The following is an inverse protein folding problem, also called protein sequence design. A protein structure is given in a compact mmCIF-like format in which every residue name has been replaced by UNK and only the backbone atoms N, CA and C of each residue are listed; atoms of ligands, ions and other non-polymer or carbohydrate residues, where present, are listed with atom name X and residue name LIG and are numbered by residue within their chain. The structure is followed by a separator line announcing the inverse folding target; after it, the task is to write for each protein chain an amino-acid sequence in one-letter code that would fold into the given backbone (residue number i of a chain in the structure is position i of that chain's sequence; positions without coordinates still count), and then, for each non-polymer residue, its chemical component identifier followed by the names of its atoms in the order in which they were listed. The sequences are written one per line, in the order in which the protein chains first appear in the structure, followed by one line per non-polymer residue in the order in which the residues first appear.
data_IF_282464038551
#
_entry.id   IF_282464038551
#
_cell.length_a   1.000
_cell.length_b   1.000
_cell.length_c   1.000
_cell.angle_alpha   90.00
_cell.angle_beta   90.00
_cell.angle_gamma   90.00
#
_symmetry.space_group_name_H-M   'P 1'
#
loop_
_entity.id
_entity.type
_entity.pdbx_description
1 polymer ?
#
# COMPACT_ATOMS: atom_id res chain seq x y z
N UNK A 1 9.06 20.63 -9.22
CA UNK A 1 8.29 21.08 -8.54
C UNK A 1 7.49 20.23 -7.81
N UNK A 2 7.15 20.71 -6.18
CA UNK A 2 6.32 19.81 -5.33
C UNK A 2 5.52 18.77 -5.82
N UNK A 3 4.92 17.77 -6.23
CA UNK A 3 4.31 17.34 -6.39
C UNK A 3 3.30 16.84 -5.03
N UNK A 4 2.69 17.74 -4.42
CA UNK A 4 2.18 17.30 -3.34
C UNK A 4 0.98 16.70 -3.27
N UNK A 5 1.32 15.07 -3.19
CA UNK A 5 -0.06 14.37 -3.69
C UNK A 5 -1.11 14.42 -2.39
N UNK A 6 -0.32 14.85 -1.51
CA UNK A 6 -0.99 14.93 -0.01
C UNK A 6 -1.69 16.17 0.19
N UNK A 7 -1.49 17.22 -0.68
CA UNK A 7 -2.17 18.75 -0.67
C UNK A 7 -3.62 18.19 -1.38
N UNK A 8 -3.27 17.30 -1.66
CA UNK A 8 -4.87 17.52 -2.88
C UNK A 8 -6.47 17.47 -2.23
N UNK A 9 -7.79 18.49 -2.68
CA UNK A 9 -9.20 18.05 -2.14
C UNK A 9 -9.37 16.73 -2.28
N UNK A 10 -8.90 15.63 -3.09
CA UNK A 10 -9.56 14.28 -3.19
C UNK A 10 -8.42 13.71 -1.78
N UNK A 11 -7.06 14.08 -1.52
CA UNK A 11 -6.63 13.00 -0.54
C UNK A 11 -6.90 13.52 0.96
N UNK A 12 -7.25 15.23 0.96
CA UNK A 12 -8.25 15.49 2.27
C UNK A 12 -9.58 14.82 2.50
N UNK A 13 -10.33 14.18 1.05
CA UNK A 13 -11.12 13.15 1.54
C UNK A 13 -10.68 11.91 2.22
N UNK A 14 -9.80 11.32 1.66
CA UNK A 14 -9.47 9.73 2.21
C UNK A 14 -8.76 10.10 3.41
N UNK A 15 -8.06 10.92 4.22
CA UNK A 15 -7.61 11.34 5.06
C UNK A 15 -8.58 11.33 5.96
N UNK A 16 -9.33 11.91 5.99
CA UNK A 16 -11.13 12.14 6.90
C UNK A 16 -11.55 10.73 6.57
N UNK A 17 -11.65 9.87 5.45
CA UNK A 17 -12.33 8.58 5.64
C UNK A 17 -10.77 7.34 6.36
N UNK A 18 -9.70 7.46 6.11
CA UNK A 18 -8.76 7.08 6.82
C UNK A 18 -9.00 6.92 8.70
N UNK A 19 -9.52 8.25 9.30
CA UNK A 19 -9.44 8.19 10.21
C UNK A 19 -11.09 7.71 10.59
N UNK A 20 -11.99 8.01 9.75
CA UNK A 20 -13.48 7.01 9.96
C UNK A 20 -13.42 5.33 9.92
N UNK A 21 -12.17 4.71 9.14
CA UNK A 21 -11.97 3.69 9.09
C UNK A 21 -10.97 3.46 10.30
N UNK A 22 -9.99 4.11 10.77
CA UNK A 22 -9.52 3.95 11.94
C UNK A 22 -10.73 3.46 13.24
N UNK A 23 -11.64 4.75 13.30
CA UNK A 23 -12.48 4.40 14.56
C UNK A 23 -13.71 3.15 14.54
N UNK A 24 -13.96 2.73 13.21
CA UNK A 24 -14.94 1.62 12.71
C UNK A 24 -14.18 0.44 12.89
N UNK A 25 -12.56 0.51 12.70
CA UNK A 25 -12.29 -0.59 12.89
C UNK A 25 -11.72 -1.06 14.44
N UNK A 26 -11.43 -0.01 15.04
CA UNK A 26 -11.26 -0.22 16.88
C UNK A 26 -12.65 -0.88 17.34
N UNK A 27 -13.58 -0.12 17.04
CA UNK A 27 -15.15 -0.92 17.72
C UNK A 27 -14.91 -1.90 17.21
N UNK A 28 -14.69 -2.27 16.14
CA UNK A 28 -14.72 -3.97 15.76
C UNK A 28 -13.28 -4.63 16.47
N UNK A 29 -12.64 -4.31 17.22
CA UNK A 29 -11.55 -4.38 17.87
C UNK A 29 -11.52 -5.65 19.18
N UNK A 30 -12.62 -4.35 19.92
CA UNK A 30 -13.05 -4.61 21.19
C UNK A 30 -14.23 -6.29 21.24
N UNK A 31 -14.60 -6.56 19.56
CA UNK A 31 -15.24 -8.16 19.54
C UNK A 31 -14.18 -9.23 19.41
N UNK A 32 -13.72 -8.92 19.50
CA UNK A 32 -12.74 -10.44 18.67
C UNK A 32 -11.42 -10.14 19.91
N UNK A 33 -11.75 -9.28 20.70
CA UNK A 33 -10.23 -9.41 21.92
C UNK A 33 -10.85 -10.76 22.80
N UNK A 34 -10.52 -11.76 22.67
CA UNK A 34 -11.00 -12.91 23.10
C UNK A 34 -10.28 -12.90 24.52
N UNK A 35 -11.05 -13.40 25.55
CA UNK A 35 -10.73 -13.25 26.87
C UNK A 35 -9.26 -14.12 27.08
N UNK A 36 -8.97 -15.44 26.06
CA UNK A 36 -8.19 -16.23 26.27
C UNK A 36 -6.55 -15.74 25.76
N UNK A 37 -6.73 -14.63 25.53
CA UNK A 37 -4.97 -14.14 25.53
C UNK A 37 -4.50 -13.67 26.77
N UNK A 38 -5.29 -13.36 27.52
CA UNK A 38 -3.88 -13.39 28.52
C UNK A 38 -2.99 -13.85 29.30
N UNK A 39 -3.27 -15.43 29.05
CA UNK A 39 -2.36 -16.67 29.23
C UNK A 39 -0.74 -16.24 28.18
N UNK A 40 -1.01 -16.47 27.08
CA UNK A 40 -0.48 -16.18 25.72
C UNK A 40 0.67 -15.02 25.88
N UNK A 41 0.59 -13.51 25.88
CA UNK A 41 1.01 -12.77 26.31
C UNK A 41 2.43 -12.80 27.20
N UNK A 42 2.15 -13.23 28.36
CA UNK A 42 3.23 -13.59 29.16
C UNK A 42 4.65 -14.28 28.38
N UNK A 43 4.61 -14.66 27.32
CA UNK A 43 5.70 -15.50 26.85
C UNK A 43 6.78 -14.86 25.63
N UNK A 44 6.29 -13.94 25.28
CA UNK A 44 6.71 -12.93 24.38
C UNK A 44 7.37 -11.67 24.75
N UNK A 45 8.16 -11.61 25.13
CA UNK A 45 9.38 -10.33 24.91
C UNK A 45 9.93 -10.42 23.59
N UNK A 46 9.88 -9.75 22.75
CA UNK A 46 10.68 -10.11 21.14
C UNK A 46 10.79 -8.56 20.75
N UNK A 47 11.87 -7.61 21.55
CA UNK A 47 12.41 -6.78 20.94
C UNK A 47 12.82 -6.66 19.46
N UNK A 48 12.29 -6.55 18.60
CA UNK A 48 12.73 -6.71 17.31
C UNK A 48 12.07 -5.65 16.54
N UNK A 49 12.36 -4.44 16.80
CA UNK A 49 11.72 -3.32 15.78
C UNK A 49 12.49 -3.13 14.41
N UNK A 50 11.90 -3.91 13.15
CA UNK A 50 13.32 -3.73 12.18
C UNK A 50 12.63 -2.45 11.56
N UNK A 51 14.21 -1.91 12.12
CA UNK A 51 14.22 -0.36 11.40
C UNK A 51 13.83 0.15 10.01
N UNK A 52 14.43 -0.93 9.44
CA UNK A 52 14.48 -0.80 7.95
C UNK A 52 13.00 -1.18 7.37
N UNK A 53 11.69 -1.72 8.15
CA UNK A 53 10.45 -1.86 7.60
C UNK A 53 9.75 -1.09 6.78
N UNK A 54 8.85 -1.33 5.96
CA UNK A 54 8.04 -0.26 5.55
C UNK A 54 7.43 1.01 6.47
N UNK A 55 6.82 0.07 7.16
CA UNK A 55 5.86 0.88 8.74
C UNK A 55 7.18 2.09 9.27
N UNK A 56 8.20 1.37 9.54
CA UNK A 56 9.56 2.57 10.23
C UNK A 56 9.53 3.68 9.28
N UNK A 57 10.24 3.42 8.05
CA UNK A 57 10.53 4.07 6.48
C UNK A 57 9.14 5.39 6.77
N UNK A 58 7.76 4.63 6.85
CA UNK A 58 6.81 5.37 6.58
C UNK A 58 5.74 6.06 7.81
N UNK A 59 6.78 6.14 9.23
CA UNK A 59 6.67 6.63 9.91
C UNK A 59 5.67 8.17 10.77
N UNK A 60 5.99 8.84 9.33
CA UNK A 60 5.30 10.62 9.41
C UNK A 60 4.07 10.54 8.51
N UNK A 61 4.10 9.44 7.42
CA UNK A 61 2.98 8.85 6.80
C UNK A 61 1.61 8.03 6.77
N UNK A 62 1.72 7.71 8.57
CA UNK A 62 0.52 6.47 9.02
C UNK A 62 -0.88 7.57 9.36
N UNK A 63 -0.72 8.35 9.23
CA UNK A 63 -1.82 9.04 9.16
C UNK A 63 -2.56 9.91 7.77
N UNK A 64 -1.97 9.34 6.33
CA UNK A 64 -1.70 9.58 5.28
C UNK A 64 -2.15 8.02 4.43
N UNK A 65 -1.75 7.15 5.02
CA UNK A 65 -1.80 5.90 4.20
C UNK A 65 -2.37 4.77 4.84
N UNK A 66 -2.94 3.93 4.35
CA UNK A 66 -3.77 2.63 5.07
C UNK A 66 -2.84 1.65 4.59
N UNK A 67 -3.07 0.45 6.07
CA UNK A 67 -1.75 -0.18 5.93
C UNK A 67 -0.50 0.17 6.17
N UNK A 68 -0.50 1.12 6.60
CA UNK A 68 1.32 1.36 6.40
C UNK A 68 1.80 2.04 5.22
N UNK A 69 1.40 1.80 4.05
CA UNK A 69 1.77 2.28 2.42
C UNK A 69 0.99 2.02 1.38
N UNK A 70 -0.30 2.10 2.03
CA UNK A 70 -1.41 2.13 0.46
C UNK A 70 -2.24 3.33 0.63
N UNK A 71 -1.66 4.10 -0.58
CA UNK A 71 -2.12 5.17 -1.03
C UNK A 71 -4.02 4.68 -1.57
N UNK A 72 -4.95 5.01 -0.45
CA UNK A 72 -6.37 4.28 -1.25
C UNK A 72 -6.99 5.70 -2.42
N UNK A 73 -7.73 5.43 -3.15
CA UNK A 73 -8.37 6.05 -3.60
C UNK A 73 -10.09 6.72 -2.74
N UNK A 74 -10.43 7.47 -3.09
CA UNK A 74 -11.92 7.70 -2.24
C UNK A 74 -12.94 6.77 -2.49
N UNK A 75 -13.03 6.17 -3.77
CA UNK A 75 -14.14 4.99 -4.12
C UNK A 75 -13.15 4.01 -2.96
N UNK A 76 -12.23 3.69 -2.97
CA UNK A 76 -11.52 2.44 -2.15
C UNK A 76 -11.77 2.58 -0.78
N UNK A 77 -11.37 4.09 -0.12
CA UNK A 77 -11.36 4.06 0.97
C UNK A 77 -12.97 4.14 1.69
N UNK A 78 -14.29 5.15 0.78
CA UNK A 78 -15.42 4.14 0.99
C UNK A 78 -15.73 2.86 0.90
N UNK A 79 -15.30 2.05 -0.28
CA UNK A 79 -15.78 0.66 -0.04
C UNK A 79 -15.42 -0.01 1.26
N UNK A 80 -13.92 0.11 2.00
CA UNK A 80 -13.53 -0.35 3.22
C UNK A 80 -14.51 0.39 4.06
N UNK A 81 -14.41 1.45 4.37
CA UNK A 81 -15.24 2.04 5.42
C UNK A 81 -16.85 1.21 5.10
N UNK A 82 -17.89 1.07 4.08
CA UNK A 82 -18.82 0.36 4.44
C UNK A 82 -18.89 -0.85 4.49
N UNK A 83 -17.35 -1.53 3.61
CA UNK A 83 -17.41 -3.31 4.53
C UNK A 83 -17.23 -2.93 6.17
N UNK A 84 -16.63 -2.05 6.60
CA UNK A 84 -16.32 -2.13 8.00
C UNK A 84 -17.87 -1.94 9.22
N UNK A 85 -18.55 -1.22 8.59
CA UNK A 85 -19.46 -0.82 9.18
C UNK A 85 -21.02 -1.51 9.16
N UNK A 86 -20.72 -2.85 8.23
CA UNK A 86 -21.64 -3.46 7.19
C UNK A 86 -21.36 -4.98 7.77
N UNK A 87 -19.80 -5.27 7.68
CA UNK A 87 -19.57 -6.34 8.60
C UNK A 87 -20.07 -6.81 9.93
N UNK A 88 -20.98 -5.89 10.69
CA UNK A 88 -21.49 -5.81 12.29
C UNK A 88 -22.84 -6.99 11.64
N UNK A 89 -23.19 -6.93 10.32
CA UNK A 89 -24.61 -7.75 10.26
C UNK A 89 -24.34 -9.13 9.24
N UNK A 90 -22.94 -9.85 9.77
CA UNK A 90 -22.58 -11.19 9.61
C UNK A 90 -22.39 -11.64 8.41
N UNK A 91 -21.86 -10.73 7.61
CA UNK A 91 -20.79 -10.27 6.49
C UNK A 91 -19.61 -11.00 6.75
N UNK A 92 -18.76 -11.90 5.62
CA UNK A 92 -17.52 -12.73 5.57
C UNK A 92 -17.17 -11.54 5.27
N UNK A 93 -15.81 -11.07 5.09
CA UNK A 93 -14.91 -9.92 4.74
C UNK A 93 -14.22 -10.31 2.90
N UNK A 94 -14.49 -9.64 2.20
CA UNK A 94 -14.45 -9.82 0.66
C UNK A 94 -13.02 -10.04 0.71
N UNK A 95 -12.72 -11.18 -0.49
CA UNK A 95 -11.51 -11.76 -0.75
C UNK A 95 -10.45 -10.02 -0.97
N UNK A 96 -9.24 -9.99 -0.13
CA UNK A 96 -8.58 -9.14 -0.58
C UNK A 96 -7.12 -9.42 -0.44
N UNK A 97 -6.92 -10.50 -1.34
CA UNK A 97 -5.36 -11.03 -1.99
C UNK A 97 -5.03 -9.88 -3.10
N UNK A 98 -6.01 -10.29 -4.31
CA UNK A 98 -5.61 -9.50 -5.67
C UNK A 98 -7.24 -8.61 -5.51
N UNK A 99 -7.00 -7.49 -5.91
CA UNK A 99 -9.03 -6.66 -6.00
C UNK A 99 -8.80 -7.52 -7.53
N UNK A 100 -10.55 -7.85 -6.67
CA UNK A 100 -11.15 -8.70 -8.01
C UNK A 100 -11.66 -7.25 -8.71
N UNK A 101 -12.16 -6.32 -8.82
CA UNK A 101 -12.79 -5.69 -9.54
C UNK A 101 -12.45 -5.04 -10.86
N UNK A 102 -12.63 -5.77 -12.25
CA UNK A 102 -12.70 -5.43 -13.50
C UNK A 102 -11.95 -3.95 -14.15
N UNK A 103 -12.43 -2.66 -13.46
CA UNK A 103 -11.91 -1.52 -13.80
C UNK A 103 -10.43 -1.41 -12.91
N UNK A 104 -10.33 -2.47 -11.96
CA UNK A 104 -9.13 -1.66 -11.20
C UNK A 104 -7.91 -2.68 -11.71
N UNK A 105 -8.07 -3.31 -12.76
CA UNK A 105 -6.84 -4.51 -13.56
C UNK A 105 -5.97 -3.56 -14.45
N UNK A 106 -5.11 -3.99 -14.75
CA UNK A 106 -4.52 -3.34 -16.17
C UNK A 106 -4.80 -3.72 -17.21
N UNK A 107 -5.41 -3.25 -18.35
CA UNK A 107 -6.04 -3.89 -19.41
C UNK A 107 -4.89 -4.53 -20.61
N UNK A 108 -3.76 -4.38 -20.21
CA UNK A 108 -2.17 -4.83 -21.31
C UNK A 108 -1.44 -5.64 -19.64
N UNK A 109 -0.78 -6.71 -20.11
CA UNK A 109 0.06 -6.99 -19.68
C UNK A 109 1.72 -6.18 -19.76
N UNK A 110 1.52 -5.34 -20.37
CA UNK A 110 2.81 -4.05 -20.62
C UNK A 110 2.50 -2.96 -20.15
N UNK A 111 3.16 -2.74 -18.56
CA UNK A 111 2.57 -1.69 -17.69
C UNK A 111 3.59 -0.40 -18.68
N UNK A 112 3.26 0.49 -19.24
CA UNK A 112 4.04 1.83 -19.03
C UNK A 112 4.36 2.04 -17.88
N UNK A 113 5.53 2.92 -18.00
CA UNK A 113 6.48 3.64 -17.05
C UNK A 113 7.70 4.72 -17.04
N UNK A 114 7.40 5.69 -16.26
CA UNK A 114 8.79 6.57 -16.38
C UNK A 114 8.97 6.79 -14.60
N UNK A 115 10.42 8.00 -14.99
CA UNK A 115 10.37 8.26 -13.32
C UNK A 115 10.63 9.65 -13.77
N UNK A 116 9.66 10.46 -12.69
CA UNK A 116 10.20 11.73 -12.04
C UNK A 116 11.53 12.87 -12.26
N UNK A 117 11.59 13.70 -12.71
CA UNK A 117 12.97 14.37 -12.74
C UNK A 117 13.80 14.56 -11.09
N UNK A 118 13.08 14.01 -10.33
CA UNK A 118 13.77 13.86 -8.92
C UNK A 118 15.03 12.66 -8.86
N UNK A 119 14.27 11.90 -9.79
CA UNK A 119 15.29 10.52 -9.90
C UNK A 119 16.26 10.88 -10.75
N UNK A 120 16.12 11.44 -12.13
CA UNK A 120 16.83 11.61 -13.26
C UNK A 120 18.84 12.00 -13.06
N UNK A 121 19.29 12.40 -11.48
CA UNK A 121 20.04 12.55 -11.20
C UNK A 121 20.72 11.31 -10.20
N UNK A 122 19.88 10.48 -9.97
CA UNK A 122 20.07 9.53 -9.02
C UNK A 122 20.39 7.74 -10.10
N UNK A 123 21.32 7.29 -10.65
CA UNK A 123 21.12 6.38 -11.55
C UNK A 123 21.10 5.09 -10.98
N UNK A 124 21.75 5.03 -9.82
CA UNK A 124 21.40 3.76 -8.68
C UNK A 124 20.17 3.54 -7.94
N UNK A 125 19.57 4.46 -8.09
CA UNK A 125 18.16 4.83 -7.81
C UNK A 125 17.31 3.77 -8.96
N UNK A 126 17.36 4.48 -10.01
CA UNK A 126 16.91 3.91 -11.60
C UNK A 126 17.09 3.00 -11.72
N UNK A 127 18.61 2.34 -11.21
CA UNK A 127 19.07 0.72 -11.49
C UNK A 127 18.22 0.09 -10.65
N UNK A 128 18.03 0.31 -9.84
CA UNK A 128 17.34 -0.54 -8.57
C UNK A 128 15.90 -0.54 -9.00
N UNK A 129 15.20 0.18 -9.37
CA UNK A 129 14.58 0.02 -9.95
C UNK A 129 14.19 -0.97 -10.66
N UNK A 130 14.77 -0.43 -12.05
CA UNK A 130 14.96 -1.81 -13.39
C UNK A 130 15.11 -2.76 -12.99
N UNK A 131 15.92 -3.65 -11.87
CA UNK A 131 16.27 -4.58 -11.27
C UNK A 131 14.77 -4.88 -10.42
N UNK A 132 13.67 -4.37 -9.68
CA UNK A 132 12.68 -5.10 -9.37
C UNK A 132 11.69 -5.30 -10.44
N UNK A 133 11.65 -4.70 -11.49
CA UNK A 133 10.83 -4.74 -12.14
C UNK A 133 11.02 -5.99 -13.10
N UNK A 134 11.90 -5.82 -13.80
CA UNK A 134 13.08 -7.35 -14.37
C UNK A 134 13.11 -8.32 -13.12
N UNK A 135 13.16 -8.44 -11.71
CA UNK A 135 12.44 -9.51 -10.95
C UNK A 135 11.05 -9.93 -11.55
N UNK A 136 9.89 -9.33 -11.40
CA UNK A 136 8.66 -9.20 -11.60
C UNK A 136 8.61 -9.59 -12.90
N UNK A 137 9.14 -9.46 -14.01
CA UNK A 137 9.25 -9.87 -15.09
C UNK A 137 9.70 -11.11 -15.34
N UNK A 138 10.67 -11.82 -14.46
CA UNK A 138 11.28 -13.32 -14.59
C UNK A 138 9.97 -14.38 -14.17
N UNK A 139 9.34 -13.68 -13.53
CA UNK A 139 8.76 -14.67 -12.53
C UNK A 139 7.35 -15.07 -13.15
N UNK A 140 6.62 -13.93 -13.83
CA UNK A 140 5.45 -13.78 -14.42
C UNK A 140 5.34 -13.15 -15.72
N UNK A 141 3.94 -13.32 -16.44
CA UNK A 141 3.61 -12.64 -17.74
C UNK A 141 3.81 -11.16 -18.10
N UNK A 142 3.71 -10.73 -16.70
CA UNK A 142 3.97 -9.04 -16.63
C UNK A 142 5.41 -8.30 -17.18
N UNK A 143 5.05 -7.17 -18.16
CA UNK A 143 6.41 -6.66 -18.94
C UNK A 143 6.42 -5.01 -18.70
N UNK A 144 7.03 -4.41 -18.74
CA UNK A 144 7.14 -3.11 -18.14
C UNK A 144 8.01 -2.23 -19.15
N UNK A 145 7.30 -1.27 -19.96
CA UNK A 145 8.51 -0.55 -20.76
C UNK A 145 8.24 1.09 -20.44
N UNK A 146 9.81 1.22 -20.48
CA UNK A 146 10.08 2.59 -19.91
C UNK A 146 9.57 3.55 -21.10
N UNK A 147 9.54 4.63 -20.66
CA UNK A 147 9.18 5.90 -21.79
C UNK A 147 10.43 7.29 -20.68
N UNK A 148 10.98 8.30 -21.82
CA UNK A 148 11.69 9.41 -21.09
C UNK A 148 10.96 10.27 -20.50
N UNK A 149 9.98 10.38 -20.77
CA UNK A 149 8.79 11.82 -20.14
C UNK A 149 7.23 11.11 -20.04
N UNK A 150 6.59 12.06 -19.02
CA UNK A 150 5.28 11.32 -18.67
C UNK A 150 4.24 12.00 -20.26
N UNK A 151 4.71 13.16 -20.75
CA UNK A 151 4.10 13.46 -22.14
C UNK A 151 4.19 12.85 -22.77
N UNK A 152 5.22 11.69 -22.88
CA UNK A 152 4.59 10.28 -24.12
C UNK A 152 3.80 9.70 -23.89
N UNK A 153 3.05 9.42 -22.40
CA UNK A 153 2.05 8.72 -21.91
C UNK A 153 0.87 9.40 -21.34
N UNK A 154 0.30 11.13 -22.05
CA UNK A 154 -0.80 12.02 -21.88
C UNK A 154 -2.11 11.44 -22.12
N UNK A 155 -2.08 10.26 -23.02
CA UNK A 155 -3.32 9.30 -23.14
C UNK A 155 -3.17 7.94 -22.51
N UNK A 156 -2.50 7.36 -21.79
CA UNK A 156 -2.21 6.29 -21.15
C UNK A 156 -2.44 6.36 -19.38
N UNK A 157 -2.48 4.92 -19.33
CA UNK A 157 -2.17 4.36 -17.79
C UNK A 157 -0.65 4.20 -17.68
N UNK A 158 -0.02 4.77 -16.29
CA UNK A 158 0.94 4.41 -16.44
C UNK A 158 1.40 4.72 -15.15
N UNK A 159 3.02 3.81 -14.46
CA UNK A 159 3.70 3.99 -13.09
C UNK A 159 4.32 4.89 -13.48
N UNK A 160 4.38 5.95 -12.51
CA UNK A 160 5.31 7.45 -12.18
C UNK A 160 6.18 7.19 -10.92
N UNK A 161 7.62 6.53 -10.92
CA UNK A 161 8.20 6.31 -9.53
C UNK A 161 9.09 7.98 -9.30
N UNK A 162 8.75 7.92 -8.10
CA UNK A 162 9.48 9.53 -7.86
C UNK A 162 9.88 9.56 -6.38
N UNK A 163 10.53 10.54 -5.66
CA UNK A 163 11.12 10.46 -4.49
C UNK A 163 10.70 11.20 -3.20
N UNK A 164 9.38 10.26 -3.40
CA UNK A 164 8.80 11.11 -2.27
C UNK A 164 9.65 10.74 -0.50
N UNK A 165 8.77 11.47 0.59
CA UNK A 165 9.06 11.12 1.74
C UNK A 165 8.25 9.38 1.74
N UNK A 166 8.77 8.33 2.42
CA UNK A 166 8.79 7.13 2.60
C UNK A 166 8.40 6.00 1.28
N UNK A 167 7.81 5.19 1.62
CA UNK A 167 7.55 3.72 0.47
C UNK A 167 5.82 3.58 0.35
N UNK A 168 5.61 3.56 -0.45
CA UNK A 168 4.39 3.42 -0.52
C UNK A 168 3.69 3.70 -2.57
N UNK A 169 2.15 3.06 -2.43
CA UNK A 169 1.89 2.82 -3.73
C UNK A 169 -0.12 2.66 -3.51
N UNK A 170 -0.30 3.32 -4.89
CA UNK A 170 -2.16 3.28 -4.95
C UNK A 170 -2.00 1.49 -4.99
N UNK A 171 -3.51 0.85 -4.69
CA UNK A 171 -3.45 -0.81 -5.25
C UNK A 171 -4.24 -0.85 -6.43
N UNK A 172 -3.99 -1.16 -7.90
CA UNK A 172 -4.24 -1.59 -8.92
C UNK A 172 -3.85 -0.25 -9.57
N UNK A 173 -4.63 -0.40 -11.07
CA UNK A 173 -4.84 0.63 -12.23
C UNK A 173 -5.61 2.16 -11.32
N UNK A 174 -5.03 2.82 -11.40
CA UNK A 174 -5.94 3.92 -11.13
C UNK A 174 -6.59 5.05 -12.42
N UNK A 175 -5.76 5.27 -13.62
CA UNK A 175 -6.21 5.98 -14.56
C UNK A 175 -4.69 6.84 -14.43
N UNK A 176 -4.91 7.37 -15.87
CA UNK A 176 -4.07 8.00 -15.80
C UNK A 176 -2.27 8.12 -15.22
N UNK A 177 -1.33 9.01 -14.74
CA UNK A 177 -0.19 8.84 -14.39
C UNK A 177 -0.19 8.76 -13.28
N UNK A 178 0.34 7.45 -12.17
CA UNK A 178 -0.13 7.07 -11.05
C UNK A 178 1.19 6.58 -10.27
N UNK A 179 1.50 7.96 -8.81
CA UNK A 179 2.56 7.89 -8.20
C UNK A 179 3.13 6.62 -7.66
N UNK A 180 4.12 6.21 -7.94
CA UNK A 180 5.40 5.25 -6.56
C UNK A 180 6.34 5.77 -6.01
N UNK A 181 5.88 6.21 -4.56
CA UNK A 181 7.11 6.62 -3.83
C UNK A 181 8.19 5.92 -3.84
N UNK A 182 9.47 5.43 -4.21
CA UNK A 182 10.40 5.20 -3.57
C UNK A 182 11.45 6.04 -2.38
N UNK A 183 10.86 6.42 -1.36
CA UNK A 183 12.00 7.61 -0.58
C UNK A 183 13.65 7.13 -0.61
N UNK A 184 13.76 7.78 0.37
CA UNK A 184 15.45 7.28 1.46
C UNK A 184 14.86 6.20 1.97
N UNK A 185 15.53 5.49 2.11
CA UNK A 185 15.72 3.62 2.59
C UNK A 185 14.90 2.67 2.18
N UNK A 186 14.27 3.33 0.82
CA UNK A 186 13.24 2.29 0.09
C UNK A 186 13.99 1.42 -1.26
N UNK A 187 15.43 2.16 -1.33
CA UNK A 187 15.74 1.89 -2.43
C UNK A 187 16.35 0.02 -2.66
N UNK A 188 15.79 -0.63 -2.38
CA UNK A 188 15.59 -2.03 -1.93
C UNK A 188 14.54 -2.92 -3.22
N UNK A 189 15.57 -3.74 -3.84
CA UNK A 189 14.92 -4.75 -4.54
C UNK A 189 13.35 -5.26 -3.82
N UNK A 190 13.23 -5.61 -2.97
CA UNK A 190 12.21 -6.26 -2.09
C UNK A 190 11.25 -5.38 -2.03
N UNK A 191 11.29 -4.11 -1.60
CA UNK A 191 10.56 -2.69 -1.07
C UNK A 191 9.82 -2.61 -2.82
N UNK A 192 10.71 -2.28 -3.93
CA UNK A 192 10.67 -1.77 -5.01
C UNK A 192 9.70 -2.77 -5.18
N UNK A 193 9.09 -4.26 -5.44
CA UNK A 193 8.78 -5.30 -6.17
C UNK A 193 7.44 -5.46 -5.31
N UNK A 194 7.21 -4.98 -4.20
CA UNK A 194 6.27 -4.69 -2.99
C UNK A 194 5.34 -3.05 -3.41
N UNK A 195 6.08 -2.32 -3.48
CA UNK A 195 5.27 -1.19 -4.02
C UNK A 195 4.40 -1.32 -5.66
N UNK A 196 5.57 -2.41 -6.16
CA UNK A 196 4.82 -2.44 -7.77
C UNK A 196 3.80 -3.39 -7.73
N UNK A 197 3.46 -4.63 -6.80
CA UNK A 197 2.96 -5.25 -6.76
C UNK A 197 1.39 -4.59 -6.19
N UNK A 198 1.67 -3.76 -4.89
CA UNK A 198 0.71 -2.79 -4.75
C UNK A 198 -0.07 -2.58 -5.96
N UNK A 199 1.01 -1.52 -6.93
CA UNK A 199 0.32 -1.25 -8.21
C UNK A 199 0.04 -1.79 -9.00
N UNK A 200 -0.31 -3.03 -9.41
CA UNK A 200 -0.73 -4.27 -9.86
C UNK A 200 -1.95 -4.86 -9.45
N UNK A 201 -2.20 -4.48 -8.36
CA UNK A 201 -3.48 -4.64 -7.70
C UNK A 201 -3.42 -5.76 -6.31
N UNK A 202 -2.45 -5.96 -5.73
CA UNK A 202 -2.28 -6.91 -4.69
C UNK A 202 -2.39 -5.82 -3.19
N UNK A 203 -3.11 -6.34 -2.39
CA UNK A 203 -2.71 -5.97 -1.10
C UNK A 203 -2.14 -7.03 0.23
N UNK A 204 -1.79 -6.02 1.16
CA UNK A 204 -1.10 -7.22 2.33
C UNK A 204 -2.35 -8.71 2.85
N UNK A 205 -1.15 -9.54 2.82
CA UNK A 205 -1.96 -10.54 2.94
C UNK A 205 -2.53 -11.02 4.32
N UNK A 206 -2.18 -10.66 5.07
CA UNK A 206 -2.28 -10.67 6.24
C UNK A 206 -3.93 -10.13 6.85
N UNK A 207 -4.22 -9.07 5.87
CA UNK A 207 -5.65 -8.50 5.66
C UNK A 207 -6.48 -9.26 5.15
N UNK A 208 -6.40 -10.75 4.38
CA UNK A 208 -7.27 -11.66 3.73
C UNK A 208 -8.50 -11.65 4.69
N UNK A 209 -9.47 -12.40 4.53
CA UNK A 209 -10.66 -12.58 5.25
C UNK A 209 -10.55 -13.81 5.75
N UNK A 210 -9.14 -15.02 5.61
CA UNK A 210 -9.07 -16.31 6.20
C UNK A 210 -7.80 -16.12 7.14
N UNK A 211 -7.50 -14.91 7.21
CA UNK A 211 -5.69 -14.98 7.58
C UNK A 211 -6.33 -16.05 9.33
N UNK A 212 -7.10 -15.48 10.02
CA UNK A 212 -7.53 -15.73 11.44
C UNK A 212 -7.20 -17.49 11.58
N UNK A 213 -7.22 -17.77 10.17
CA UNK A 213 -6.92 -19.54 9.79
C UNK A 213 -5.11 -20.11 10.08
N UNK A 214 -4.44 -18.63 9.95
CA UNK A 214 -3.15 -18.99 10.01
C UNK A 214 -2.58 -18.16 10.88
N UNK A 215 -2.63 -17.29 11.16
CA UNK A 215 -2.05 -15.83 11.85
C UNK A 215 -2.61 -15.19 13.34
N UNK A 216 -2.13 -15.37 14.23
CA UNK A 216 -2.60 -14.48 15.37
C UNK A 216 -2.47 -13.16 15.56
N UNK A 217 -3.51 -12.26 15.96
CA UNK A 217 -2.85 -11.08 15.92
C UNK A 217 -2.52 -10.13 17.48
N UNK A 218 -1.60 -10.50 17.82
CA UNK A 218 -1.49 -9.85 18.90
C UNK A 218 -1.99 -8.08 19.51
N UNK A 219 -3.25 -7.88 19.93
CA UNK A 219 -3.58 -6.59 19.78
C UNK A 219 -3.05 -5.87 20.53
N UNK A 220 -2.46 -6.36 21.94
CA UNK A 220 -1.89 -5.40 22.74
C UNK A 220 -0.58 -5.12 22.48
N UNK A 221 0.04 -5.57 21.08
CA UNK A 221 1.16 -5.63 21.26
C UNK A 221 1.20 -4.17 19.79
N UNK A 222 0.49 -4.06 19.20
CA UNK A 222 -0.10 -3.08 18.10
C UNK A 222 0.56 -1.50 18.68
N UNK A 223 1.66 -1.08 17.94
CA UNK A 223 1.90 0.17 18.15
C UNK A 223 0.95 1.07 18.16
N UNK A 224 0.96 1.86 19.15
CA UNK A 224 0.09 3.12 19.34
C UNK A 224 0.45 3.96 18.83
N UNK A 225 -0.08 4.58 16.90
CA UNK A 225 0.48 5.57 16.86
C UNK A 225 -0.07 6.93 17.60
N UNK A 226 0.78 7.46 18.41
CA UNK A 226 -0.08 8.31 19.25
C UNK A 226 0.38 9.87 18.69
N UNK A 227 -0.56 10.51 18.44
CA UNK A 227 -0.50 12.16 17.52
C UNK A 227 -0.01 12.58 18.72
#
# INVERSE_FOLDING_TARGET
MKNDIFETDEHNEVKQLLEKIKIEAQKNLKKFSDEHFVKLSKQQSSKDSDKDSILNLNHNLLDQLFEGDILLSVPQAKKILYQLEYANFGHKRTQRQANPAPDTFWSNLTIPYTFRSDYLNDSKLIDTVKNGLNHIEKLTCIRFKAYETSTELYDRDFLEYFRGGGCFSPVGRQGGGQPISIGRGCDRLDIIAHETLHALGLWHEQSRNDRDEYVLVNYDAIISVSK
#
